data_IF_744920947803
#
_entry.id   IF_744920947803
#
_cell.length_a   1.000
_cell.length_b   1.000
_cell.length_c   1.000
_cell.angle_alpha   90.00
_cell.angle_beta   90.00
_cell.angle_gamma   90.00
#
_symmetry.space_group_name_H-M   'P 1'
#
loop_
_entity.id
_entity.type
_entity.pdbx_description
1 polymer ?
#
# COMPACT_ATOMS: atom_id res chain seq x y z
N UNK A 1 13.18 -6.85 33.01
CA UNK A 1 12.99 -5.49 32.40
C UNK A 1 11.12 -5.46 32.61
N UNK A 2 11.14 -4.29 32.55
CA UNK A 2 9.41 -3.62 32.22
C UNK A 2 9.11 -3.76 30.74
N UNK A 3 7.77 -4.06 30.41
CA UNK A 3 7.37 -3.87 29.57
C UNK A 3 6.90 -3.03 28.84
N UNK A 4 7.53 -2.51 27.59
CA UNK A 4 7.85 -1.23 26.77
C UNK A 4 6.67 -0.34 26.77
N UNK A 5 5.68 -1.05 26.68
CA UNK A 5 3.85 -0.56 26.14
C UNK A 5 3.70 0.53 27.34
N UNK A 6 3.11 -0.59 28.41
CA UNK A 6 2.46 -0.03 29.26
C UNK A 6 3.24 0.34 30.64
N UNK A 7 4.56 0.20 30.52
CA UNK A 7 6.00 0.50 31.73
C UNK A 7 5.14 -0.50 33.07
N UNK A 8 4.09 -0.39 33.49
CA UNK A 8 3.54 -1.09 34.56
C UNK A 8 3.94 -2.71 34.84
N UNK A 9 3.77 -3.53 34.11
CA UNK A 9 3.75 -5.11 33.96
C UNK A 9 5.28 -5.46 33.63
N UNK A 10 5.73 -6.93 34.42
CA UNK A 10 7.04 -7.16 33.89
C UNK A 10 7.05 -7.46 32.64
N UNK A 11 7.92 -7.88 31.74
CA UNK A 11 7.73 -7.89 30.16
C UNK A 11 8.19 -9.48 30.48
N UNK A 12 7.47 -10.54 29.81
CA UNK A 12 7.25 -11.51 29.81
C UNK A 12 8.20 -12.27 28.51
N UNK A 13 7.74 -11.01 27.28
CA UNK A 13 8.26 -11.98 26.04
C UNK A 13 8.98 -10.80 25.54
N UNK A 14 10.42 -11.32 25.26
CA UNK A 14 11.59 -10.40 25.56
C UNK A 14 11.79 -10.82 23.43
N UNK A 15 11.55 -9.18 22.79
CA UNK A 15 11.59 -9.58 21.59
C UNK A 15 12.93 -8.79 20.93
N UNK A 16 14.18 -9.79 20.74
CA UNK A 16 15.50 -9.14 20.20
C UNK A 16 15.61 -9.10 18.76
N UNK A 17 16.29 -7.87 18.21
CA UNK A 17 16.57 -7.64 17.04
C UNK A 17 18.14 -6.70 16.96
N UNK A 18 18.69 -6.65 15.70
CA UNK A 18 19.38 -6.19 15.15
C UNK A 18 19.36 -4.97 14.59
N UNK A 19 19.96 -3.99 15.12
CA UNK A 19 20.24 -2.43 14.63
C UNK A 19 21.12 -2.07 14.54
N UNK A 20 21.67 -1.80 13.35
CA UNK A 20 23.43 -1.32 13.02
C UNK A 20 24.08 -2.38 13.94
N UNK A 21 24.32 -2.98 13.77
CA UNK A 21 24.88 -4.38 14.55
C UNK A 21 25.20 -4.16 16.15
N UNK A 22 23.79 -3.64 16.54
CA UNK A 22 23.61 -3.58 18.15
C UNK A 22 22.80 -4.36 18.17
N UNK A 23 22.66 -5.25 18.95
CA UNK A 23 21.54 -6.85 19.45
C UNK A 23 20.64 -5.46 20.70
N UNK A 24 19.49 -4.65 19.78
CA UNK A 24 18.44 -4.05 20.89
C UNK A 24 17.46 -4.81 21.09
N UNK A 25 16.66 -4.98 22.58
CA UNK A 25 15.55 -5.68 22.89
C UNK A 25 14.73 -4.62 23.34
N UNK A 26 13.44 -5.48 23.03
CA UNK A 26 11.87 -4.69 23.43
C UNK A 26 11.38 -5.38 24.28
N UNK A 27 11.32 -5.42 25.41
CA UNK A 27 10.15 -6.19 26.37
C UNK A 27 8.79 -6.28 26.12
N UNK A 28 7.55 -6.86 26.45
CA UNK A 28 6.60 -7.20 26.21
C UNK A 28 6.01 -7.62 27.40
N UNK A 29 4.76 -7.49 27.90
CA UNK A 29 3.99 -8.33 28.55
C UNK A 29 2.87 -8.92 28.19
N UNK A 30 2.03 -9.83 28.51
CA UNK A 30 1.21 -10.77 27.65
C UNK A 30 -0.18 -9.99 27.08
N UNK A 31 -0.65 -9.17 28.17
CA UNK A 31 -1.53 -8.34 27.96
C UNK A 31 -1.53 -7.23 26.74
N UNK A 32 -0.18 -6.69 26.88
CA UNK A 32 -0.02 -5.32 25.80
C UNK A 32 0.15 -5.95 24.52
N UNK A 33 0.82 -7.26 24.40
CA UNK A 33 1.27 -7.92 23.48
C UNK A 33 0.22 -8.87 22.61
N UNK A 34 -1.19 -8.92 22.94
CA UNK A 34 -2.39 -9.69 22.97
C UNK A 34 -2.98 -8.43 22.33
N UNK A 35 -2.85 -7.06 22.64
CA UNK A 35 -3.79 -5.92 22.32
C UNK A 35 -2.99 -5.76 20.84
N UNK A 36 -1.81 -5.38 21.17
CA UNK A 36 -0.81 -5.13 19.60
C UNK A 36 -1.50 -6.13 18.50
N UNK A 37 -1.40 -7.39 19.30
CA UNK A 37 -2.03 -8.14 18.11
C UNK A 37 -3.33 -8.27 17.43
N UNK A 38 -4.16 -7.74 17.97
CA UNK A 38 -5.73 -6.98 17.78
C UNK A 38 -5.14 -6.37 16.97
N UNK A 39 -4.73 -5.25 17.05
CA UNK A 39 -4.70 -4.04 15.66
C UNK A 39 -3.83 -4.49 14.77
N UNK A 40 -3.05 -5.36 15.25
CA UNK A 40 -2.22 -5.47 14.05
C UNK A 40 -2.57 -6.80 13.12
N UNK A 41 -3.82 -7.55 13.51
CA UNK A 41 -3.98 -8.83 13.15
C UNK A 41 -5.51 -8.35 12.24
N UNK A 42 -5.31 -7.80 10.75
CA UNK A 42 -6.92 -7.67 10.62
C UNK A 42 -6.90 -8.50 9.91
N UNK A 43 -8.49 -9.40 9.91
CA UNK A 43 -8.97 -10.53 9.65
C UNK A 43 -8.79 -10.53 8.17
N UNK A 44 -8.31 -11.85 7.71
CA UNK A 44 -8.09 -11.80 6.60
C UNK A 44 -9.14 -12.15 5.93
N UNK A 45 -9.35 -11.90 4.95
CA UNK A 45 -10.74 -12.44 3.77
C UNK A 45 -10.93 -13.78 3.50
N UNK A 46 -11.68 -14.63 4.46
CA UNK A 46 -10.82 -16.06 3.94
C UNK A 46 -11.45 -16.35 3.12
N UNK A 47 -13.27 -16.30 2.55
CA UNK A 47 -13.40 -16.60 1.37
C UNK A 47 -12.72 -15.96 0.06
N UNK A 48 -12.06 -14.80 0.31
CA UNK A 48 -11.26 -14.34 -1.08
C UNK A 48 -9.79 -14.99 -0.77
N UNK A 49 -9.42 -15.57 0.10
CA UNK A 49 -7.97 -16.02 0.37
C UNK A 49 -8.07 -17.77 -0.39
N UNK A 50 -9.04 -18.31 -0.52
CA UNK A 50 -9.68 -19.14 -0.92
C UNK A 50 -9.20 -19.57 -2.08
N UNK A 51 -10.06 -18.46 -2.79
CA UNK A 51 -10.18 -17.95 -4.36
C UNK A 51 -8.11 -18.15 -4.85
N UNK A 52 -7.44 -17.82 -3.77
CA UNK A 52 -5.86 -17.85 -4.68
C UNK A 52 -5.34 -19.05 -4.19
N UNK A 53 -5.91 -19.58 -3.33
CA UNK A 53 -5.32 -20.70 -2.73
C UNK A 53 -5.78 -21.87 -4.06
N UNK A 54 -6.84 -21.98 -4.96
CA UNK A 54 -6.98 -22.32 -5.96
C UNK A 54 -6.10 -22.15 -7.31
N UNK A 55 -5.11 -22.09 -7.59
CA UNK A 55 -4.19 -22.25 -8.38
C UNK A 55 -4.34 -20.95 -9.57
N UNK A 56 -3.77 -19.91 -9.03
CA UNK A 56 -3.24 -18.54 -9.60
C UNK A 56 -1.97 -18.99 -10.37
N UNK A 57 -1.48 -19.78 -10.56
CA UNK A 57 -0.49 -20.15 -11.86
C UNK A 57 -1.19 -20.87 -13.28
N UNK A 58 -2.37 -20.17 -13.27
CA UNK A 58 -2.85 -20.10 -14.56
C UNK A 58 -1.95 -19.41 -15.27
N UNK A 59 -1.29 -19.68 -16.29
CA UNK A 59 -0.75 -18.77 -17.17
C UNK A 59 -1.55 -18.09 -17.87
N UNK A 60 -2.38 -16.92 -17.72
CA UNK A 60 -3.06 -15.76 -18.15
C UNK A 60 -2.28 -14.78 -19.18
N UNK A 61 -1.62 -15.85 -19.76
CA UNK A 61 -1.30 -15.17 -21.12
C UNK A 61 -2.99 -14.60 -22.11
N UNK A 62 -3.36 -13.07 -21.06
CA UNK A 62 -4.45 -12.61 -22.12
C UNK A 62 -3.88 -12.10 -23.73
N UNK A 63 -4.45 -12.70 -24.42
CA UNK A 63 -3.24 -12.17 -26.29
C UNK A 63 -4.34 -10.68 -25.72
N UNK A 64 -3.14 -10.10 -25.48
CA UNK A 64 -3.58 -8.56 -25.76
C UNK A 64 -3.79 -7.91 -27.26
N UNK A 65 -4.94 -7.97 -27.97
CA UNK A 65 -5.35 -7.60 -29.00
C UNK A 65 -5.03 -6.08 -29.06
N UNK A 66 -3.71 -5.92 -29.63
CA UNK A 66 -2.78 -4.71 -30.21
C UNK A 66 -3.45 -3.20 -30.74
N UNK A 67 -4.95 -3.88 -31.31
CA UNK A 67 -5.54 -2.75 -31.71
C UNK A 67 -6.64 -2.14 -31.33
N UNK A 68 -7.09 -1.99 -30.00
CA UNK A 68 -8.12 -1.41 -29.26
C UNK A 68 -7.52 -1.13 -27.46
N UNK A 69 -6.63 -0.76 -27.39
CA UNK A 69 -6.61 -0.45 -25.92
C UNK A 69 -5.42 1.02 -26.72
N UNK A 70 -6.15 1.96 -26.65
CA UNK A 70 -5.62 3.41 -26.26
C UNK A 70 -5.33 3.18 -24.93
N UNK A 71 -4.07 2.74 -24.66
CA UNK A 71 -4.00 2.80 -23.36
C UNK A 71 -3.64 4.36 -22.85
N UNK A 72 -4.22 4.78 -22.72
CA UNK A 72 -4.23 6.24 -22.37
C UNK A 72 -4.10 6.30 -20.98
N UNK A 73 -4.43 5.38 -19.81
CA UNK A 73 -4.41 5.38 -18.40
C UNK A 73 -4.39 4.32 -17.83
N UNK A 74 -3.51 3.21 -18.54
CA UNK A 74 -3.68 1.69 -17.76
C UNK A 74 -2.52 2.00 -16.91
N UNK A 75 -1.47 2.03 -17.12
CA UNK A 75 -0.41 2.56 -16.74
C UNK A 75 -0.66 3.11 -15.13
N UNK A 76 -1.23 4.23 -15.49
CA UNK A 76 -1.64 5.00 -13.89
C UNK A 76 -2.01 4.03 -13.26
N UNK A 77 -3.55 3.23 -13.62
CA UNK A 77 -4.28 2.98 -12.74
C UNK A 77 -3.35 1.29 -11.97
N UNK A 78 -2.72 0.36 -12.87
CA UNK A 78 -2.07 -0.21 -12.39
C UNK A 78 -1.23 -0.08 -11.14
N UNK A 79 -0.50 1.21 -11.22
CA UNK A 79 0.54 1.74 -10.37
C UNK A 79 -0.07 2.96 -8.79
N UNK A 80 -1.18 2.87 -9.80
CA UNK A 80 -1.70 4.32 -8.25
C UNK A 80 -2.65 3.02 -7.29
N UNK A 81 -3.77 2.45 -8.95
CA UNK A 81 -4.91 1.88 -7.90
C UNK A 81 -4.88 -0.08 -7.43
N UNK A 82 -3.86 -0.28 -8.09
CA UNK A 82 -4.15 -2.04 -8.10
C UNK A 82 -3.56 -2.55 -6.79
N UNK A 83 -2.26 -1.93 -5.92
CA UNK A 83 -1.97 -2.32 -4.62
C UNK A 83 -3.32 -2.45 -3.94
N UNK A 84 -3.80 -1.12 -3.70
CA UNK A 84 -5.03 -1.25 -2.72
C UNK A 84 -7.00 -1.60 -3.42
N UNK A 85 -6.61 -2.56 -4.42
CA UNK A 85 -7.51 -3.60 -5.24
C UNK A 85 -7.37 -4.86 -4.53
N UNK A 86 -5.58 -5.22 -4.54
CA UNK A 86 -5.04 -6.71 -4.06
C UNK A 86 -5.10 -6.49 -2.33
N UNK A 87 -4.82 -5.09 -1.86
CA UNK A 87 -5.12 -5.36 -0.30
C UNK A 87 -6.68 -5.52 -0.20
N UNK A 88 -7.60 -4.80 -0.79
CA UNK A 88 -9.18 -4.82 -0.07
C UNK A 88 -9.37 -6.33 -0.82
N UNK A 89 -9.29 -7.00 -1.61
CA UNK A 89 -8.93 -8.08 -1.61
C UNK A 89 -8.53 -9.41 -0.47
N UNK A 90 -7.38 -9.16 0.04
CA UNK A 90 -7.13 -10.06 0.57
C UNK A 90 -7.50 -9.64 2.44
N UNK A 91 -7.66 -8.38 2.45
CA UNK A 91 -7.66 -8.19 3.89
C UNK A 91 -9.36 -7.17 4.26
N UNK A 92 -10.04 -7.29 4.99
CA UNK A 92 -11.06 -6.72 5.51
C UNK A 92 -10.43 -5.36 5.25
N UNK A 93 -11.03 -3.90 5.13
CA UNK A 93 -11.11 -2.69 5.66
C UNK A 93 -12.17 -2.08 6.88
N UNK A 94 -11.73 -1.51 7.40
CA UNK A 94 -12.11 -0.66 8.84
C UNK A 94 -12.16 0.40 8.16
N UNK A 95 -13.11 1.49 9.22
CA UNK A 95 -12.96 2.87 8.59
C UNK A 95 -11.95 3.37 8.60
N UNK A 96 -10.73 3.43 9.11
CA UNK A 96 -9.04 3.48 9.31
C UNK A 96 -8.97 3.17 8.20
N UNK A 97 -9.15 2.00 7.68
CA UNK A 97 -8.43 1.51 6.54
C UNK A 97 -8.69 2.14 5.18
N UNK A 98 -10.00 2.61 5.12
CA UNK A 98 -10.85 3.54 3.79
C UNK A 98 -9.79 4.95 3.87
N UNK A 99 -10.04 5.36 4.78
CA UNK A 99 -9.27 6.83 5.09
C UNK A 99 -7.74 6.60 4.60
N UNK A 100 -6.82 5.81 5.07
CA UNK A 100 -5.54 5.33 4.79
C UNK A 100 -5.48 5.03 3.06
N UNK A 101 -6.34 4.20 3.14
CA UNK A 101 -6.30 3.79 1.74
C UNK A 101 -6.66 5.22 0.59
N UNK A 102 -7.58 6.02 0.95
CA UNK A 102 -7.80 7.05 -0.01
C UNK A 102 -6.82 7.94 0.27
N UNK A 103 -6.01 8.27 1.48
CA UNK A 103 -4.28 9.02 1.64
C UNK A 103 -3.89 8.58 0.65
N UNK A 104 -3.59 7.53 0.53
CA UNK A 104 -2.77 6.47 -0.30
C UNK A 104 -2.67 6.67 -1.76
N UNK A 105 -4.22 6.68 -1.94
CA UNK A 105 -4.49 6.65 -3.78
C UNK A 105 -3.96 8.00 -4.22
N UNK A 106 -4.36 9.32 -3.25
CA UNK A 106 -3.81 10.29 -3.64
C UNK A 106 -2.46 10.94 -3.91
N UNK A 107 -1.17 10.03 -3.14
CA UNK A 107 -0.44 10.21 -2.82
C UNK A 107 0.38 9.60 -3.55
N UNK A 108 0.04 8.28 -4.01
CA UNK A 108 1.00 7.37 -4.90
C UNK A 108 0.12 8.46 -6.69
N UNK A 109 -0.90 8.54 -6.64
CA UNK A 109 -1.28 9.49 -7.94
C UNK A 109 -0.31 10.87 -7.96
N UNK A 110 -0.22 11.45 -6.74
CA UNK A 110 0.55 12.49 -7.11
C UNK A 110 2.08 12.28 -7.50
N UNK A 111 2.26 11.16 -6.23
CA UNK A 111 4.17 10.88 -6.70
C UNK A 111 4.08 9.97 -8.59
N UNK A 112 3.71 9.67 -8.99
CA UNK A 112 3.17 9.31 -10.27
C UNK A 112 3.55 10.36 -11.55
N UNK A 113 2.04 11.25 -11.05
CA UNK A 113 1.64 12.47 -12.02
C UNK A 113 3.64 13.32 -12.03
N UNK A 114 3.37 13.44 -10.70
CA UNK A 114 5.10 14.33 -10.96
C UNK A 114 6.43 13.86 -11.61
N UNK A 115 6.28 12.21 -11.57
CA UNK A 115 7.21 11.91 -12.32
C UNK A 115 6.96 11.59 -13.95
N UNK A 116 5.60 11.40 -14.35
CA UNK A 116 5.45 11.52 -15.18
C UNK A 116 5.77 13.13 -16.39
N UNK A 117 5.48 13.73 -15.49
CA UNK A 117 5.78 15.44 -15.58
C UNK A 117 7.40 15.41 -16.01
N UNK A 118 8.27 15.20 -15.10
CA UNK A 118 10.03 15.30 -15.61
C UNK A 118 10.18 14.19 -16.69
N UNK A 119 9.46 13.60 -16.65
CA UNK A 119 9.54 12.57 -18.36
C UNK A 119 9.73 13.51 -19.45
N UNK A 120 7.85 13.63 -19.43
CA UNK A 120 7.52 15.09 -20.42
C UNK A 120 8.59 15.96 -20.46
N UNK A 121 9.10 16.29 -19.17
CA UNK A 121 10.00 17.85 -19.92
C UNK A 121 11.22 17.65 -20.23
N UNK A 122 11.80 16.13 -19.78
CA UNK A 122 13.04 15.64 -20.54
C UNK A 122 12.50 15.29 -21.84
N UNK A 123 11.63 14.98 -22.55
CA UNK A 123 11.28 15.20 -23.69
C UNK A 123 10.68 16.49 -24.26
N UNK A 124 10.88 17.23 -23.81
CA UNK A 124 10.24 18.31 -24.43
C UNK A 124 8.93 18.21 -24.92
N UNK A 125 7.83 17.95 -24.28
CA UNK A 125 6.53 17.74 -24.94
C UNK A 125 5.48 18.45 -24.04
N UNK A 126 5.50 19.61 -24.97
CA UNK A 126 4.63 20.50 -24.12
C UNK A 126 3.29 20.45 -23.23
N UNK A 127 2.25 19.71 -24.63
CA UNK A 127 1.06 19.36 -24.39
C UNK A 127 0.78 18.42 -23.48
N UNK A 128 2.20 17.43 -23.25
CA UNK A 128 1.55 16.39 -22.25
C UNK A 128 2.36 16.95 -20.85
N UNK A 129 2.92 18.26 -21.25
CA UNK A 129 3.24 18.79 -19.79
C UNK A 129 1.73 19.49 -18.88
N UNK A 130 1.16 20.38 -19.91
CA UNK A 130 0.16 21.36 -19.52
C UNK A 130 -0.97 20.38 -18.95
N UNK A 131 -1.20 19.21 -19.56
CA UNK A 131 -1.91 18.13 -19.30
C UNK A 131 -2.06 17.68 -17.55
N UNK A 132 -0.65 17.21 -18.22
CA UNK A 132 -0.49 16.62 -16.15
C UNK A 132 -0.24 17.92 -15.06
N UNK A 133 0.50 18.86 -15.33
CA UNK A 133 -0.18 20.29 -14.50
C UNK A 133 -1.89 20.46 -14.10
N UNK A 134 -2.57 19.88 -15.10
CA UNK A 134 -3.95 20.32 -14.75
C UNK A 134 -4.28 19.11 -13.59
N UNK A 135 -4.07 18.06 -13.64
CA UNK A 135 -4.23 16.90 -12.98
C UNK A 135 -3.49 17.01 -11.44
N UNK A 136 -2.32 17.17 -11.87
CA UNK A 136 -1.81 17.59 -10.45
C UNK A 136 -1.88 18.82 -9.41
N UNK A 137 -2.84 19.78 -10.15
CA UNK A 137 -3.08 20.67 -9.56
C UNK A 137 -5.14 20.73 -8.91
N UNK A 138 -5.32 19.39 -9.43
CA UNK A 138 -6.55 18.79 -9.44
C UNK A 138 -6.24 17.84 -7.69
N UNK A 139 -5.25 16.97 -8.06
CA UNK A 139 -5.08 16.17 -7.14
C UNK A 139 -4.15 16.97 -5.64
N UNK A 140 -4.07 18.02 -5.63
CA UNK A 140 -3.25 19.06 -4.85
C UNK A 140 -4.23 19.34 -4.01
N UNK A 141 -5.47 19.64 -4.51
CA UNK A 141 -6.86 20.31 -3.86
C UNK A 141 -7.09 18.96 -3.24
N UNK A 142 -7.30 17.85 -2.82
CA UNK A 142 -7.46 16.46 -2.38
C UNK A 142 -6.62 16.34 -1.57
N UNK A 143 -5.34 16.76 -0.83
CA UNK A 143 -4.20 16.76 -0.06
C UNK A 143 -4.53 17.81 0.52
#
# INVERSE_FOLDING_TARGET
MKCHLCQKNNAEIIQKFDYDGIETKIGYCQNCLNDVAKFHTIPVNKNKLSLFSTNVFFKNRFPVKNKSIEIKNVKSRVIIEFPIAIKSLLFSDDDNSKLRNTQTLIKRGFEFWKNEYEIAKKEMNEERMKLIEDILNKIKKLL
#
